data_IF_838523240654
#
_entry.id   IF_838523240654
#
_cell.length_a   1.000
_cell.length_b   1.000
_cell.length_c   1.000
_cell.angle_alpha   90.00
_cell.angle_beta   90.00
_cell.angle_gamma   90.00
#
_symmetry.space_group_name_H-M   'P 1'
#
loop_
_entity.id
_entity.type
_entity.pdbx_description
1 polymer ?
#
# COMPACT_ATOMS: atom_id res chain seq x y z
N UNK A 1 4.38 -24.67 -13.19
CA UNK A 1 3.66 -23.75 -11.89
C UNK A 1 2.64 -22.40 -12.60
N UNK A 2 1.78 -22.16 -13.60
CA UNK A 2 1.27 -21.54 -14.08
C UNK A 2 0.39 -20.06 -13.60
N UNK A 3 0.89 -19.35 -13.58
CA UNK A 3 -0.06 -18.24 -12.95
C UNK A 3 -1.44 -18.13 -13.88
N UNK A 4 -2.35 -18.30 -12.89
CA UNK A 4 -3.72 -18.68 -13.53
C UNK A 4 -4.18 -16.95 -13.93
N UNK A 5 -4.22 -16.55 -15.28
CA UNK A 5 -4.26 -14.70 -15.29
C UNK A 5 -5.84 -14.79 -15.39
N UNK A 6 -6.76 -15.57 -15.38
CA UNK A 6 -7.85 -15.48 -16.16
C UNK A 6 -9.26 -14.94 -15.10
N UNK A 7 -8.72 -14.70 -14.12
CA UNK A 7 -9.98 -14.02 -13.31
C UNK A 7 -9.57 -12.67 -12.07
N UNK A 8 -9.48 -11.83 -12.06
CA UNK A 8 -9.17 -10.96 -12.06
C UNK A 8 -10.40 -10.10 -11.31
N UNK A 9 -10.85 -10.34 -9.74
CA UNK A 9 -11.82 -10.06 -9.01
C UNK A 9 -11.48 -8.36 -9.02
N UNK A 10 -11.88 -7.47 -9.52
CA UNK A 10 -11.28 -6.15 -9.24
C UNK A 10 -12.24 -5.63 -7.60
N UNK A 11 -10.92 -5.87 -6.21
CA UNK A 11 -11.19 -5.30 -5.55
C UNK A 11 -11.04 -4.14 -5.21
N UNK A 12 -12.27 -2.51 -5.42
CA UNK A 12 -11.49 -1.46 -4.96
C UNK A 12 -11.31 -1.73 -3.17
N UNK A 13 -10.48 -0.42 -2.85
CA UNK A 13 -9.69 -0.17 -1.61
C UNK A 13 -10.73 1.25 -1.37
N UNK A 14 -11.17 1.71 -0.30
CA UNK A 14 -11.98 2.61 0.05
C UNK A 14 -11.40 3.15 0.74
N UNK A 15 -10.18 4.07 0.21
CA UNK A 15 -9.33 5.12 0.86
C UNK A 15 -9.46 6.17 0.02
N UNK A 16 -9.41 7.30 0.44
CA UNK A 16 -9.20 8.99 0.05
C UNK A 16 -7.76 9.15 -0.66
N UNK A 17 -7.09 9.01 -1.68
CA UNK A 17 -5.68 9.52 -1.88
C UNK A 17 -5.54 10.66 -2.97
N UNK A 18 -4.05 10.94 -2.47
CA UNK A 18 -4.40 11.93 -3.59
C UNK A 18 -3.84 12.33 -4.95
N UNK A 19 -2.08 11.59 -4.35
CA UNK A 19 -1.37 11.30 -5.55
C UNK A 19 -0.18 10.51 -4.93
N UNK A 20 -0.66 8.96 -5.48
CA UNK A 20 0.05 7.86 -4.62
C UNK A 20 1.09 7.38 -5.90
N UNK A 21 2.56 7.46 -5.51
CA UNK A 21 3.56 7.05 -6.45
C UNK A 21 4.18 5.68 -6.14
N UNK A 22 4.00 5.07 -5.09
CA UNK A 22 4.87 3.99 -4.47
C UNK A 22 3.69 3.76 -3.58
N UNK A 23 3.31 1.96 -4.14
CA UNK A 23 2.71 0.59 -3.38
C UNK A 23 3.26 -0.41 -3.24
N UNK A 24 3.39 -0.84 -2.14
CA UNK A 24 3.53 -2.71 -2.41
C UNK A 24 2.54 -3.20 -0.92
N UNK A 25 2.49 -4.53 -0.79
CA UNK A 25 1.92 -5.40 -0.35
C UNK A 25 2.36 -6.86 0.07
N UNK A 26 1.65 -6.80 1.98
CA UNK A 26 1.65 -8.05 2.41
C UNK A 26 0.40 -8.91 2.04
N UNK A 27 0.97 -10.04 0.99
CA UNK A 27 -0.18 -11.07 0.60
C UNK A 27 -0.80 -12.00 1.39
N UNK A 28 0.32 -12.05 2.78
CA UNK A 28 -0.67 -12.66 3.75
C UNK A 28 -1.37 -12.35 4.78
N UNK A 29 -1.12 -10.91 5.17
CA UNK A 29 -2.08 -10.33 5.65
C UNK A 29 -3.10 -9.68 5.31
N UNK A 30 -2.80 -9.27 3.92
CA UNK A 30 -3.77 -8.74 3.01
C UNK A 30 -3.35 -7.17 3.04
N UNK A 31 -2.55 -6.88 3.60
CA UNK A 31 -2.31 -5.20 3.98
C UNK A 31 -1.36 -4.73 2.30
N UNK A 32 -2.13 -3.54 2.59
CA UNK A 32 -1.41 -2.55 1.64
C UNK A 32 -0.75 -1.50 1.91
N UNK A 33 0.16 -1.00 1.84
CA UNK A 33 1.12 0.03 1.98
C UNK A 33 1.26 0.80 0.28
N UNK A 34 0.97 2.28 0.85
CA UNK A 34 1.11 3.28 -0.10
C UNK A 34 2.10 4.78 0.14
N UNK A 35 2.87 5.32 -0.44
CA UNK A 35 3.57 6.50 -0.13
C UNK A 35 2.33 7.87 -1.25
N UNK A 36 1.66 8.59 -0.89
CA UNK A 36 1.46 9.92 -1.39
C UNK A 36 1.85 10.96 -1.14
N UNK A 37 2.73 11.44 -2.22
CA UNK A 37 3.60 12.75 -2.41
C UNK A 37 2.85 13.99 -2.22
N UNK A 38 1.41 14.13 -2.35
CA UNK A 38 0.68 15.25 -2.34
C UNK A 38 0.49 15.60 -0.87
N UNK A 39 0.18 14.44 0.32
CA UNK A 39 0.23 14.47 1.76
C UNK A 39 1.48 14.53 2.33
N UNK A 40 2.27 13.88 1.25
CA UNK A 40 4.19 13.46 2.09
C UNK A 40 3.30 12.17 3.33
N UNK A 41 3.26 11.37 3.27
CA UNK A 41 2.79 10.39 4.06
C UNK A 41 2.86 9.09 3.34
N UNK A 42 3.08 8.22 4.25
CA UNK A 42 3.43 6.51 4.10
C UNK A 42 2.05 6.06 4.69
N UNK A 43 1.03 5.26 4.58
CA UNK A 43 0.24 4.90 5.24
C UNK A 43 -0.09 3.59 4.72
N UNK A 44 -0.45 2.60 5.46
CA UNK A 44 -1.37 0.95 5.21
C UNK A 44 -2.43 0.78 5.84
N UNK A 45 -3.23 0.10 5.11
CA UNK A 45 -4.04 -0.65 5.32
C UNK A 45 -4.75 -1.91 5.28
N UNK A 46 -5.21 -2.40 6.25
CA UNK A 46 -5.08 -4.28 6.00
C UNK A 46 -6.49 -4.31 5.89
N UNK A 47 -7.16 -5.30 5.17
CA UNK A 47 -8.09 -5.80 4.85
C UNK A 47 -9.48 -5.80 5.76
N UNK A 48 -9.86 -4.95 5.42
CA UNK A 48 -11.29 -4.59 6.07
C UNK A 48 -11.30 -3.90 7.81
N UNK A 49 -9.87 -2.94 7.51
CA UNK A 49 -9.47 -2.43 8.69
C UNK A 49 -9.85 -0.90 8.01
N UNK A 50 -9.08 0.02 8.90
CA UNK A 50 -9.29 1.69 8.38
C UNK A 50 -7.51 2.25 8.03
N UNK A 51 -7.28 3.40 6.89
CA UNK A 51 -5.63 3.48 6.51
C UNK A 51 -5.46 3.98 8.20
N UNK A 52 -3.97 3.77 8.32
CA UNK A 52 -2.98 4.04 9.39
C UNK A 52 -1.81 4.71 8.76
N UNK A 53 -1.81 5.92 9.44
CA UNK A 53 -0.60 6.64 8.87
C UNK A 53 0.58 6.31 9.36
N UNK A 54 1.83 5.38 8.84
CA UNK A 54 2.92 5.30 9.54
C UNK A 54 3.71 6.02 9.30
N UNK A 55 4.04 7.08 8.50
CA UNK A 55 4.98 7.99 8.55
C UNK A 55 4.21 9.46 8.23
N UNK A 56 4.47 10.20 8.81
CA UNK A 56 3.51 11.70 8.97
C UNK A 56 4.49 12.97 8.64
N UNK A 57 6.00 12.68 8.63
CA UNK A 57 6.57 13.99 8.40
C UNK A 57 8.17 13.75 8.05
N UNK A 58 8.53 14.30 7.55
CA UNK A 58 10.12 13.93 6.98
C UNK A 58 10.22 13.76 5.67
N UNK A 59 9.25 13.61 5.03
CA UNK A 59 8.89 12.88 3.63
C UNK A 59 9.23 14.34 2.61
N UNK A 60 9.78 13.82 1.50
CA UNK A 60 9.64 15.06 0.22
C UNK A 60 9.59 13.93 -1.27
N UNK A 61 10.88 13.30 -1.48
CA UNK A 61 10.23 13.13 -2.75
C UNK A 61 10.24 11.41 -2.08
N UNK A 62 9.42 10.49 -2.79
CA UNK A 62 9.60 9.29 -2.40
C UNK A 62 9.36 8.45 -3.60
N UNK A 63 10.37 7.50 -4.15
CA UNK A 63 10.28 7.24 -5.59
C UNK A 63 9.82 4.91 -5.70
N UNK A 64 10.28 4.84 -4.65
CA UNK A 64 9.53 3.48 -4.25
C UNK A 64 9.09 3.16 -3.15
N UNK A 65 8.53 2.42 -2.52
CA UNK A 65 8.24 1.50 -1.03
C UNK A 65 8.58 0.02 -1.39
N UNK A 66 9.61 -0.53 -0.63
CA UNK A 66 9.64 -2.30 -0.17
C UNK A 66 9.32 -2.56 1.17
N UNK A 67 8.29 -3.79 1.14
CA UNK A 67 7.80 -4.49 2.53
C UNK A 67 8.55 -5.72 2.67
N UNK A 68 9.28 -5.91 3.70
CA UNK A 68 9.79 -7.26 4.06
C UNK A 68 9.26 -8.11 5.47
N UNK A 69 8.51 -8.84 4.22
CA UNK A 69 7.77 -10.05 4.93
C UNK A 69 8.34 -11.24 5.87
N UNK A 70 9.08 -11.22 6.11
CA UNK A 70 10.01 -12.59 6.45
C UNK A 70 9.84 -11.78 8.45
N UNK A 71 10.46 -10.63 8.24
CA UNK A 71 11.03 -10.04 9.63
C UNK A 71 9.30 -9.19 9.71
N UNK A 72 9.01 -8.06 8.65
CA UNK A 72 7.92 -7.34 9.38
C UNK A 72 6.50 -7.76 10.68
#
# INVERSE_FOLDING_TARGET
>A
MTADLNQRSLERVPVLVENVVATTSDMKSGTLFWSDMKVKQIAKLEKGGQPEVLVGSGLDLVEGLAYDWITG
#
